data_IF_285976755220
#
_entry.id   IF_285976755220
#
_cell.length_a   1.000
_cell.length_b   1.000
_cell.length_c   1.000
_cell.angle_alpha   90.00
_cell.angle_beta   90.00
_cell.angle_gamma   90.00
#
_symmetry.space_group_name_H-M   'P 1'
#
loop_
_entity.id
_entity.type
_entity.pdbx_description
1 polymer ?
#
# COMPACT_ATOMS: atom_id res chain seq x y z
N UNK A 1 45.35 1.08 -3.15
CA UNK A 1 44.41 0.30 -2.32
C UNK A 1 42.94 0.55 -2.92
N UNK A 2 42.77 -0.05 -4.00
CA UNK A 2 41.38 0.42 -4.68
C UNK A 2 40.32 0.53 -3.75
N UNK A 3 40.15 2.14 -3.69
CA UNK A 3 38.62 1.93 -3.12
C UNK A 3 37.31 1.36 -4.24
N UNK A 4 37.23 0.21 -3.68
CA UNK A 4 36.12 -0.79 -4.56
C UNK A 4 34.92 0.20 -3.99
N UNK A 5 34.21 1.42 -4.13
CA UNK A 5 32.86 1.88 -4.05
C UNK A 5 32.26 0.87 -3.90
N UNK A 6 30.98 0.71 -3.47
CA UNK A 6 29.95 -0.62 -3.08
C UNK A 6 29.28 0.02 -4.34
N UNK A 7 29.30 -0.49 -5.75
CA UNK A 7 28.30 -0.79 -6.68
C UNK A 7 26.83 -0.87 -6.31
N UNK A 8 26.58 -0.72 -4.94
CA UNK A 8 25.22 -1.08 -4.24
C UNK A 8 25.07 0.45 -3.89
N UNK A 9 25.87 1.22 -3.72
CA UNK A 9 25.63 2.63 -3.42
C UNK A 9 25.56 3.26 -4.04
N UNK A 10 26.40 2.84 -5.58
CA UNK A 10 26.35 4.01 -6.77
C UNK A 10 25.05 3.63 -6.70
N UNK A 11 24.10 3.02 -7.21
CA UNK A 11 22.60 3.04 -7.99
C UNK A 11 21.02 4.05 -6.81
N UNK A 12 21.73 3.86 -5.63
CA UNK A 12 21.11 4.36 -4.92
C UNK A 12 20.46 6.07 -5.32
N UNK A 13 19.21 5.88 -5.14
CA UNK A 13 18.42 7.31 -5.82
C UNK A 13 17.79 7.55 -4.08
N UNK A 14 17.44 8.94 -4.55
CA UNK A 14 16.66 9.33 -3.07
C UNK A 14 15.11 8.52 -3.47
N UNK A 15 14.58 8.59 -2.12
CA UNK A 15 12.96 8.04 -2.14
C UNK A 15 12.12 8.93 -3.21
N UNK A 16 12.31 10.26 -3.06
CA UNK A 16 11.46 10.87 -4.06
C UNK A 16 11.64 10.52 -5.39
N UNK A 17 12.07 9.56 -6.32
CA UNK A 17 12.39 9.24 -7.63
C UNK A 17 11.36 8.37 -7.72
N UNK A 18 10.64 7.74 -6.40
CA UNK A 18 9.35 6.74 -6.22
C UNK A 18 8.37 7.71 -6.68
N UNK A 19 7.77 8.81 -6.66
CA UNK A 19 7.46 9.72 -6.82
C UNK A 19 6.47 9.18 -7.47
N UNK A 20 6.26 9.40 -8.95
CA UNK A 20 5.23 9.53 -10.56
C UNK A 20 4.88 8.14 -9.54
N UNK A 21 5.33 6.89 -9.69
CA UNK A 21 5.21 5.26 -9.43
C UNK A 21 3.52 5.54 -7.90
N UNK A 22 4.37 5.75 -7.17
CA UNK A 22 3.63 5.89 -5.40
C UNK A 22 2.04 7.14 -6.14
N UNK A 23 2.47 7.93 -6.90
CA UNK A 23 1.22 9.04 -6.73
C UNK A 23 0.04 7.70 -7.36
N UNK A 24 0.15 6.81 -8.61
CA UNK A 24 -0.76 5.94 -8.84
C UNK A 24 -1.36 5.71 -8.05
N UNK A 25 -0.90 5.43 -7.03
CA UNK A 25 -1.84 5.29 -5.70
C UNK A 25 -3.65 5.52 -5.08
N UNK A 26 -3.02 6.95 -5.83
CA UNK A 26 -3.94 7.67 -5.57
C UNK A 26 -5.21 7.72 -6.77
N UNK A 27 -4.54 7.46 -7.54
CA UNK A 27 -5.34 7.93 -9.18
C UNK A 27 -6.57 6.58 -9.21
N UNK A 28 -6.98 5.72 -8.52
CA UNK A 28 -7.63 4.10 -8.77
C UNK A 28 -8.49 4.57 -7.15
N UNK A 29 -9.83 3.54 -7.26
CA UNK A 29 -10.57 3.13 -6.41
C UNK A 29 -9.52 1.97 -5.32
N UNK A 30 -9.27 2.43 -4.07
CA UNK A 30 -8.47 1.76 -3.20
C UNK A 30 -9.09 0.60 -2.79
N UNK A 31 -10.53 0.50 -3.05
CA UNK A 31 -11.12 -0.66 -2.80
C UNK A 31 -11.27 -1.96 -3.52
N UNK A 32 -10.89 -1.60 -4.68
CA UNK A 32 -10.45 -2.92 -5.66
C UNK A 32 -8.83 -3.59 -5.45
N UNK A 33 -8.42 -2.60 -4.27
CA UNK A 33 -6.24 -2.92 -4.12
C UNK A 33 -6.83 -4.58 -3.23
N UNK A 34 -5.85 -5.37 -3.23
CA UNK A 34 -5.68 -6.96 -2.81
C UNK A 34 -4.88 -6.76 -1.73
N UNK A 35 -5.20 -7.15 -0.39
CA UNK A 35 -4.32 -7.09 1.10
C UNK A 35 -3.88 -8.76 0.76
N UNK A 36 -2.88 -9.02 1.19
CA UNK A 36 -2.54 -10.08 2.00
C UNK A 36 -2.01 -10.15 3.47
N UNK A 37 -2.89 -10.88 4.01
CA UNK A 37 -3.18 -11.03 5.54
C UNK A 37 -1.49 -11.48 5.91
N UNK A 38 -1.10 -10.56 6.75
CA UNK A 38 0.24 -10.94 7.43
C UNK A 38 -0.03 -12.02 8.51
N UNK A 39 -1.45 -12.61 9.09
CA UNK A 39 -0.93 -13.01 10.35
C UNK A 39 -1.52 -15.03 9.55
N UNK A 40 -2.74 -15.14 8.58
CA UNK A 40 -3.01 -15.81 7.97
C UNK A 40 -3.03 -16.57 6.69
N UNK A 41 -2.31 -15.42 5.75
CA UNK A 41 -2.20 -15.48 4.40
C UNK A 41 -3.01 -15.60 3.41
N UNK A 42 -4.19 -15.38 3.76
CA UNK A 42 -5.40 -14.72 2.97
C UNK A 42 -5.27 -13.26 2.42
N UNK A 43 -5.64 -13.74 1.13
CA UNK A 43 -5.32 -12.25 -0.24
C UNK A 43 -6.59 -11.94 -0.77
N UNK A 44 -7.70 -10.91 0.07
CA UNK A 44 -8.92 -10.71 -0.29
C UNK A 44 -8.69 -8.98 -0.90
N UNK A 45 -9.44 -8.35 -1.40
CA UNK A 45 -10.44 -6.74 -2.33
C UNK A 45 -9.68 -6.33 -0.47
N UNK A 46 -9.81 -4.82 -0.48
CA UNK A 46 -9.98 -4.41 0.15
C UNK A 46 -11.43 -4.06 0.80
N UNK A 47 -12.24 -4.39 0.16
CA UNK A 47 -14.04 -3.84 -0.45
C UNK A 47 -14.51 -5.19 0.77
N UNK A 48 -13.94 -6.23 0.50
CA UNK A 48 -14.18 -7.40 1.47
C UNK A 48 -13.60 -7.73 2.75
N UNK A 49 -12.63 -6.73 3.60
CA UNK A 49 -12.27 -6.64 4.64
C UNK A 49 -13.54 -6.12 5.57
N UNK A 50 -13.68 -6.70 7.06
CA UNK A 50 -14.47 -6.19 7.96
C UNK A 50 -13.89 -4.65 8.19
N UNK A 51 -14.67 -3.65 8.34
CA UNK A 51 -14.60 -2.62 8.83
C UNK A 51 -14.88 -2.06 9.64
N UNK A 52 -14.24 -1.10 10.84
CA UNK A 52 -14.71 -0.94 12.31
C UNK A 52 -14.24 0.39 11.73
N UNK A 53 -15.18 1.43 12.07
CA UNK A 53 -15.34 2.59 11.42
C UNK A 53 -15.47 3.62 13.36
N UNK A 54 -15.91 2.66 14.26
CA UNK A 54 -16.11 3.51 15.72
C UNK A 54 -14.49 4.23 16.71
N UNK A 55 -13.48 4.11 16.11
CA UNK A 55 -12.40 4.73 16.30
C UNK A 55 -11.83 6.00 15.98
N UNK A 56 -10.93 6.32 16.78
CA UNK A 56 -9.67 7.44 15.70
C UNK A 56 -9.23 6.90 14.72
N UNK A 57 -9.35 6.00 14.14
CA UNK A 57 -8.85 5.12 12.39
C UNK A 57 -9.84 4.34 12.14
N UNK A 58 -10.08 3.94 11.28
CA UNK A 58 -11.16 3.10 10.60
C UNK A 58 -9.98 1.91 10.56
N UNK A 59 -10.47 1.20 11.04
CA UNK A 59 -9.84 -0.61 10.91
C UNK A 59 -10.41 -1.76 9.85
N UNK A 60 -9.32 -2.21 9.15
CA UNK A 60 -9.98 -3.05 8.36
C UNK A 60 -9.25 -4.80 9.11
N UNK A 61 -10.20 -5.56 8.75
CA UNK A 61 -9.74 -7.03 9.43
C UNK A 61 -10.09 -7.77 8.69
N UNK A 62 -8.98 -8.90 8.47
CA UNK A 62 -9.36 -9.90 7.59
C UNK A 62 -10.56 -11.01 7.67
N UNK A 63 -11.21 -11.03 6.51
CA UNK A 63 -12.45 -11.54 7.00
C UNK A 63 -12.36 -13.15 7.21
N UNK A 64 -10.87 -13.83 6.86
CA UNK A 64 -11.26 -15.21 7.28
C UNK A 64 -10.29 -15.34 8.86
N UNK A 65 -9.17 -14.53 9.38
CA UNK A 65 -8.54 -14.70 10.55
C UNK A 65 -9.24 -13.72 11.50
N UNK A 66 -10.01 -12.81 11.28
CA UNK A 66 -10.15 -11.66 11.97
C UNK A 66 -9.27 -10.58 12.36
N UNK A 67 -8.02 -10.67 12.40
CA UNK A 67 -6.63 -10.17 12.58
C UNK A 67 -6.82 -8.84 11.91
N UNK A 68 -5.86 -7.52 12.64
CA UNK A 68 -6.19 -6.28 11.74
C UNK A 68 -5.39 -6.57 10.92
N UNK A 69 -5.43 -5.98 9.60
CA UNK A 69 -4.85 -6.09 8.33
C UNK A 69 -4.51 -4.27 7.89
N UNK A 70 -5.26 -3.41 8.24
CA UNK A 70 -4.98 -2.29 8.09
C UNK A 70 -5.51 -1.21 8.74
N UNK A 71 -5.31 -0.08 9.09
CA UNK A 71 -5.72 0.90 10.00
C UNK A 71 -5.58 2.78 9.21
N UNK A 72 -6.46 2.88 9.08
CA UNK A 72 -6.12 4.46 8.00
C UNK A 72 -7.02 5.41 9.00
N UNK A 73 -6.44 6.18 8.95
CA UNK A 73 -7.02 7.81 9.78
C UNK A 73 -6.27 9.34 9.31
N UNK A 74 -7.42 10.30 10.38
CA UNK A 74 -6.43 11.75 9.99
C UNK A 74 -6.16 12.43 10.91
N UNK A 75 -4.70 12.86 11.02
CA UNK A 75 -4.53 13.65 11.74
C UNK A 75 -3.15 14.90 11.83
N UNK A 76 -3.79 16.09 12.33
CA UNK A 76 -2.69 17.18 12.03
C UNK A 76 -2.88 17.68 10.50
N UNK A 77 -3.63 17.27 9.25
CA UNK A 77 -3.66 17.38 8.40
C UNK A 77 -2.77 16.40 7.54
N UNK A 78 -2.65 15.40 8.28
CA UNK A 78 -1.77 13.92 7.67
C UNK A 78 -3.05 12.73 7.48
N UNK A 79 -2.46 12.29 6.67
CA UNK A 79 -3.14 10.71 6.31
C UNK A 79 -1.96 9.62 7.08
N UNK A 80 -3.07 8.80 8.26
CA UNK A 80 -1.96 7.81 8.55
C UNK A 80 -2.36 6.47 8.53
N UNK A 81 -1.37 5.75 7.62
CA UNK A 81 -1.54 4.51 7.44
C UNK A 81 -0.98 3.37 7.41
N UNK A 82 -1.71 2.46 8.20
CA UNK A 82 -0.75 1.73 9.46
C UNK A 82 -0.91 0.08 8.42
N UNK A 83 0.30 -0.28 7.41
CA UNK A 83 -0.03 -1.65 6.92
C UNK A 83 0.72 -2.70 7.08
N UNK A 84 1.22 -3.03 9.18
CA UNK A 84 1.80 -3.86 9.50
C UNK A 84 1.23 -5.12 9.01
N UNK A 85 -0.41 -5.23 9.22
CA UNK A 85 -1.14 -6.09 9.52
C UNK A 85 -1.46 -6.93 7.49
N UNK A 86 -0.66 -6.40 6.85
CA UNK A 86 -0.21 -7.42 5.58
C UNK A 86 0.70 -7.43 4.72
N UNK A 87 0.92 -7.99 4.14
CA UNK A 87 2.52 -8.23 3.99
C UNK A 87 2.88 -8.01 2.30
N UNK A 88 1.65 -8.02 1.59
CA UNK A 88 1.34 -7.01 0.17
C UNK A 88 -0.03 -6.27 -0.03
N UNK A 89 0.22 -5.34 -0.56
CA UNK A 89 -0.96 -4.36 -1.21
C UNK A 89 -0.90 -4.92 -2.69
N UNK A 90 -1.68 -4.94 -3.22
CA UNK A 90 -1.99 -4.57 -5.16
C UNK A 90 -2.56 -4.08 -5.20
N UNK A 91 -2.05 -3.06 -6.36
CA UNK A 91 -3.46 -1.87 -6.23
C UNK A 91 -3.80 -1.59 -7.78
N UNK A 92 -4.53 -1.76 -8.30
CA UNK A 92 -4.86 -1.47 -9.36
C UNK A 92 -3.84 -0.44 -10.03
N UNK A 93 -3.56 -0.62 -11.67
CA UNK A 93 -2.75 0.50 -12.05
C UNK A 93 -3.75 1.00 -13.42
N UNK A 94 -4.69 2.20 -13.35
CA UNK A 94 -5.02 2.86 -14.83
C UNK A 94 -4.82 2.20 -15.79
N UNK A 95 -5.48 1.48 -16.90
CA UNK A 95 -4.47 1.34 -17.94
C UNK A 95 -4.29 2.39 -18.81
N UNK A 96 -3.39 3.12 -19.27
CA UNK A 96 -3.17 4.20 -20.11
C UNK A 96 -3.40 3.85 -21.72
N UNK A 97 -4.82 4.31 -21.57
CA UNK A 97 -5.25 4.22 -23.12
C UNK A 97 -3.88 4.76 -24.15
N UNK A 98 -3.82 3.91 -24.43
CA UNK A 98 -2.47 4.59 -25.51
C UNK A 98 -3.44 4.96 -26.89
N UNK A 99 -3.55 6.64 -26.75
CA UNK A 99 -4.29 7.06 -28.06
C UNK A 99 -3.58 7.40 -29.21
N UNK A 100 -3.53 6.04 -29.70
CA UNK A 100 -2.80 5.76 -30.83
C UNK A 100 -3.70 7.15 -32.24
N UNK A 101 -2.30 7.81 -32.15
CA UNK A 101 -2.23 8.71 -33.45
C UNK A 101 -3.10 7.96 -35.08
#
# INVERSE_FOLDING_TARGET
MTDTTDAVSARRLDGNAAGGPLAALFAVDVTAARSRCAACGTTAALGEHLLYADAPAMVLRCPSCTEVVLRVGTREGYVLLDLRGATLLTVPVPVVADDGA
#
